data_IF_387832624883
#
_entry.id   IF_387832624883
#
_cell.length_a   1.000
_cell.length_b   1.000
_cell.length_c   1.000
_cell.angle_alpha   90.00
_cell.angle_beta   90.00
_cell.angle_gamma   90.00
#
_symmetry.space_group_name_H-M   'P 1'
#
loop_
_entity.id
_entity.type
_entity.pdbx_description
1 polymer ?
#
# COMPACT_ATOMS: atom_id res chain seq x y z
N UNK A 1 31.92 20.58 85.44
CA UNK A 1 31.02 19.41 84.60
C UNK A 1 30.50 19.84 83.03
N UNK A 2 30.63 18.74 82.10
CA UNK A 2 30.10 18.49 81.18
C UNK A 2 28.73 19.55 80.23
N UNK A 3 29.04 20.17 79.13
CA UNK A 3 28.85 19.25 78.10
C UNK A 3 29.46 20.28 76.95
N UNK A 4 30.25 20.31 75.94
CA UNK A 4 29.91 21.06 74.65
C UNK A 4 29.19 20.47 73.60
N UNK A 5 28.31 21.02 73.66
CA UNK A 5 27.00 20.84 72.18
C UNK A 5 27.44 21.19 70.91
N UNK A 6 28.56 19.90 70.39
CA UNK A 6 28.91 19.87 69.04
C UNK A 6 27.70 20.30 67.91
N UNK A 7 27.19 21.20 67.83
CA UNK A 7 26.32 21.38 66.54
C UNK A 7 26.99 21.42 65.23
N UNK A 8 26.81 19.68 65.03
CA UNK A 8 27.33 19.10 63.59
C UNK A 8 26.48 19.86 62.63
N UNK A 9 26.82 21.08 61.71
CA UNK A 9 26.14 21.28 60.93
C UNK A 9 26.22 20.57 59.61
N UNK A 10 24.90 20.07 59.59
CA UNK A 10 24.35 19.12 58.37
C UNK A 10 23.86 20.29 57.16
N UNK A 11 25.35 20.08 56.23
CA UNK A 11 25.36 21.09 55.13
C UNK A 11 24.01 20.39 54.22
N UNK A 12 22.97 21.19 54.52
CA UNK A 12 21.80 21.09 53.34
C UNK A 12 22.01 20.86 52.16
N UNK A 13 22.62 19.91 51.52
CA UNK A 13 22.49 20.29 50.25
C UNK A 13 21.14 20.67 49.20
N UNK A 14 20.95 21.77 48.61
CA UNK A 14 20.00 22.32 48.39
C UNK A 14 19.38 21.87 46.91
N UNK A 15 20.25 21.20 46.35
CA UNK A 15 20.76 20.92 44.94
C UNK A 15 20.84 19.51 44.56
N UNK A 16 20.70 18.85 43.53
CA UNK A 16 20.22 17.73 42.68
C UNK A 16 21.83 16.61 42.87
N UNK A 17 21.24 15.62 44.10
CA UNK A 17 22.59 14.63 44.45
C UNK A 17 22.75 14.11 43.12
N UNK A 18 23.50 13.41 43.03
CA UNK A 18 24.37 12.29 42.16
C UNK A 18 23.31 11.17 41.35
N UNK A 19 22.06 10.84 42.08
CA UNK A 19 21.34 10.14 41.72
C UNK A 19 20.45 10.93 40.84
N UNK A 20 20.41 11.81 41.33
CA UNK A 20 19.06 12.83 40.38
C UNK A 20 19.58 13.22 39.30
N UNK A 21 20.94 13.51 39.19
CA UNK A 21 21.76 13.91 38.23
C UNK A 21 21.45 12.56 37.56
N UNK A 22 21.81 11.24 37.50
CA UNK A 22 21.67 9.89 36.72
C UNK A 22 20.00 9.51 36.32
N UNK A 23 19.29 9.89 37.26
CA UNK A 23 17.62 10.21 36.53
C UNK A 23 17.51 10.99 35.79
N UNK A 24 17.61 12.34 35.75
CA UNK A 24 17.32 12.83 34.60
C UNK A 24 18.15 13.08 33.37
N UNK A 25 19.51 12.18 33.11
CA UNK A 25 20.25 12.05 31.98
C UNK A 25 19.86 10.42 31.79
N UNK A 26 18.87 9.67 32.48
CA UNK A 26 18.32 8.42 32.28
C UNK A 26 17.13 8.92 31.43
N UNK A 27 16.50 10.03 31.92
CA UNK A 27 15.21 10.87 31.23
C UNK A 27 15.05 11.52 30.14
N UNK A 28 16.06 11.86 29.35
CA UNK A 28 16.84 13.07 28.30
C UNK A 28 17.10 11.20 27.62
N UNK A 29 17.69 10.31 27.84
CA UNK A 29 18.04 9.41 26.63
C UNK A 29 16.65 8.78 26.58
N UNK A 30 15.52 8.66 27.61
CA UNK A 30 14.68 7.84 27.36
C UNK A 30 14.06 8.56 26.25
N UNK A 31 13.84 10.47 26.24
CA UNK A 31 12.90 11.02 25.83
C UNK A 31 13.34 10.73 23.84
N UNK A 32 14.94 10.92 23.74
CA UNK A 32 15.50 10.99 22.49
C UNK A 32 15.17 9.29 21.95
N UNK A 33 15.20 8.19 22.52
CA UNK A 33 15.31 7.40 22.27
C UNK A 33 13.46 6.95 21.21
N UNK A 34 12.50 7.51 22.83
CA UNK A 34 11.44 7.59 21.82
C UNK A 34 10.90 8.45 20.60
N UNK A 35 11.52 9.60 20.48
CA UNK A 35 11.29 11.20 19.30
C UNK A 35 12.04 9.51 18.41
N UNK A 36 13.01 9.36 18.43
CA UNK A 36 13.83 8.27 17.28
C UNK A 36 13.30 7.06 17.03
N UNK A 37 12.36 6.70 17.64
CA UNK A 37 11.60 5.52 17.49
C UNK A 37 10.07 5.99 16.63
N UNK A 38 9.85 7.09 17.08
CA UNK A 38 8.90 7.72 16.58
C UNK A 38 9.05 8.31 15.38
N UNK A 39 10.16 8.91 14.87
CA UNK A 39 10.71 9.24 12.83
C UNK A 39 11.22 8.20 12.23
N UNK A 40 11.13 6.84 13.11
CA UNK A 40 11.33 5.86 11.85
C UNK A 40 9.96 5.61 11.84
N UNK A 41 9.52 5.39 12.62
CA UNK A 41 7.74 4.95 12.49
C UNK A 41 7.21 5.70 11.17
N UNK A 42 7.40 7.27 11.77
CA UNK A 42 6.60 8.16 10.56
C UNK A 42 7.34 7.95 9.31
N UNK A 43 8.58 7.80 9.18
CA UNK A 43 9.01 7.92 7.63
C UNK A 43 8.47 6.17 7.14
N UNK A 44 8.62 5.14 7.85
CA UNK A 44 8.09 4.44 7.10
C UNK A 44 6.86 4.14 7.00
N UNK A 45 5.20 4.95 7.59
CA UNK A 45 4.33 5.52 7.40
C UNK A 45 4.13 5.96 5.87
N UNK A 46 4.95 7.29 5.47
CA UNK A 46 4.48 7.66 4.20
C UNK A 46 4.88 7.24 3.18
N UNK A 47 5.56 5.90 3.24
CA UNK A 47 5.76 4.57 2.68
C UNK A 47 5.00 4.30 2.15
N UNK A 48 3.92 3.96 2.90
CA UNK A 48 2.36 2.66 2.90
C UNK A 48 1.57 4.38 2.44
N UNK A 49 1.32 5.16 2.83
CA UNK A 49 0.88 6.29 2.09
C UNK A 49 1.21 6.62 0.33
N UNK A 50 2.71 6.43 0.06
CA UNK A 50 2.91 6.64 -1.05
C UNK A 50 2.64 5.28 -2.16
N UNK A 51 2.64 3.85 -1.38
CA UNK A 51 2.19 3.17 -2.07
C UNK A 51 0.37 2.77 -2.74
N UNK A 52 0.05 3.76 -1.57
CA UNK A 52 -1.57 4.03 -1.70
C UNK A 52 -1.93 4.83 -2.55
N UNK A 53 -1.59 6.06 -2.90
CA UNK A 53 -1.25 7.03 -3.68
C UNK A 53 -1.10 6.29 -5.33
N UNK A 54 -0.17 5.28 -5.34
CA UNK A 54 0.32 4.57 -6.16
C UNK A 54 -1.24 4.11 -6.94
N UNK A 55 -1.62 3.52 -6.14
CA UNK A 55 -3.01 2.87 -5.77
C UNK A 55 -3.92 3.53 -6.29
N UNK A 56 -4.71 4.71 -5.82
CA UNK A 56 -5.48 5.71 -5.62
C UNK A 56 -4.88 6.18 -7.77
N UNK A 57 -3.77 6.29 -7.94
CA UNK A 57 -3.94 6.86 -9.34
C UNK A 57 -4.16 5.62 -10.61
N UNK A 58 -4.12 4.64 -10.07
CA UNK A 58 -4.45 3.46 -10.63
C UNK A 58 -6.29 3.47 -11.60
N UNK A 59 -6.63 3.32 -10.07
CA UNK A 59 -8.18 3.35 -9.68
C UNK A 59 -8.55 4.21 -10.48
N UNK A 60 -8.15 5.75 -10.07
CA UNK A 60 -8.42 7.28 -11.01
C UNK A 60 -8.91 7.19 -12.73
N UNK A 61 -7.27 5.95 -12.98
CA UNK A 61 -7.22 6.07 -14.37
C UNK A 61 -7.75 4.85 -15.07
N UNK A 62 -8.02 3.81 -14.47
CA UNK A 62 -8.90 2.75 -14.71
C UNK A 62 -10.65 2.86 -14.27
N UNK A 63 -10.85 3.76 -13.87
CA UNK A 63 -12.38 3.76 -13.49
C UNK A 63 -12.72 4.88 -14.71
N UNK A 64 -11.65 6.02 -14.82
CA UNK A 64 -11.95 6.79 -15.97
C UNK A 64 -12.19 5.79 -17.97
N UNK A 65 -11.51 5.58 -18.12
CA UNK A 65 -11.43 4.50 -19.14
C UNK A 65 -12.23 3.64 -19.12
N UNK A 66 -12.66 3.18 -18.02
CA UNK A 66 -13.79 1.98 -17.99
C UNK A 66 -15.30 3.25 -18.59
N UNK A 67 -15.30 3.84 -18.41
CA UNK A 67 -16.36 4.57 -18.68
C UNK A 67 -17.13 4.83 -20.21
N UNK A 68 -15.70 5.08 -20.71
CA UNK A 68 -15.53 4.87 -22.22
C UNK A 68 -15.00 4.14 -23.44
N UNK A 69 -14.42 2.92 -22.65
CA UNK A 69 -13.86 1.64 -23.22
C UNK A 69 -14.86 0.78 -23.94
N UNK A 70 -16.16 0.96 -23.63
CA UNK A 70 -17.10 0.06 -24.95
C UNK A 70 -17.44 1.46 -26.47
N UNK A 71 -17.43 2.07 -26.14
CA UNK A 71 -17.77 3.40 -27.07
C UNK A 71 -16.87 2.90 -28.58
N UNK A 72 -17.19 3.56 -29.58
CA UNK A 72 -17.17 2.84 -31.06
C UNK A 72 -14.91 3.38 -30.88
N UNK A 73 -14.68 4.36 -30.78
CA UNK A 73 -13.88 5.70 -30.55
C UNK A 73 -13.31 5.47 -29.48
N UNK A 74 -12.48 4.74 -28.56
CA UNK A 74 -12.27 5.04 -27.02
C UNK A 74 -11.06 4.88 -27.49
N UNK A 75 -10.40 6.38 -26.36
CA UNK A 75 -8.84 6.76 -26.22
C UNK A 75 -7.92 5.28 -26.39
N UNK A 76 -8.03 4.54 -25.60
CA UNK A 76 -7.59 3.39 -25.15
C UNK A 76 -7.99 2.31 -26.02
N UNK A 77 -7.66 1.69 -27.39
CA UNK A 77 -8.29 0.96 -27.98
C UNK A 77 -7.44 -0.48 -27.29
N UNK A 78 -6.59 -0.80 -26.95
CA UNK A 78 -6.21 -1.90 -26.36
C UNK A 78 -7.00 -2.67 -25.03
N UNK A 79 -7.81 -1.26 -24.71
CA UNK A 79 -8.49 -1.98 -23.11
C UNK A 79 -10.04 -1.93 -23.24
N UNK A 80 -10.24 -1.65 -24.97
CA UNK A 80 -11.52 -1.87 -25.51
C UNK A 80 -12.40 -3.45 -25.06
N UNK A 81 -13.32 -2.67 -24.60
CA UNK A 81 -14.40 -3.59 -24.53
C UNK A 81 -15.45 -4.21 -25.75
N UNK A 82 -16.10 -5.58 -25.13
CA UNK A 82 -16.51 -5.93 -26.11
C UNK A 82 -15.74 -7.01 -27.35
N UNK A 83 -14.43 -6.70 -27.27
CA UNK A 83 -13.07 -7.35 -27.73
C UNK A 83 -13.37 -9.06 -27.79
N UNK A 84 -13.94 -9.75 -27.98
CA UNK A 84 -13.50 -11.47 -27.49
C UNK A 84 -12.37 -11.69 -27.66
N UNK A 85 -11.47 -12.09 -26.73
CA UNK A 85 -10.25 -13.06 -27.64
C UNK A 85 -10.73 -14.56 -27.44
N UNK A 86 -9.50 -15.27 -28.33
CA UNK A 86 -9.89 -16.06 -28.52
C UNK A 86 -9.92 -17.24 -27.48
N UNK A 87 -10.24 -18.94 -27.45
CA UNK A 87 -9.93 -19.50 -26.05
C UNK A 87 -8.18 -20.19 -25.84
N UNK A 88 -7.26 -19.77 -26.72
CA UNK A 88 -6.02 -19.89 -26.78
C UNK A 88 -5.25 -18.61 -26.67
N UNK A 89 -5.98 -17.66 -26.22
CA UNK A 89 -5.50 -16.44 -25.94
C UNK A 89 -4.37 -15.95 -25.22
N UNK A 90 -3.29 -15.33 -25.90
CA UNK A 90 -1.91 -15.15 -24.64
C UNK A 90 -2.18 -13.69 -24.16
N UNK A 91 -1.60 -13.42 -23.73
CA UNK A 91 -1.72 -11.99 -23.05
C UNK A 91 -1.21 -10.96 -23.45
N UNK A 92 -0.54 -11.37 -24.58
CA UNK A 92 -0.56 -10.34 -25.77
C UNK A 92 -1.57 -9.94 -26.81
N UNK A 93 -2.75 -10.65 -26.86
CA UNK A 93 -3.87 -10.95 -28.14
C UNK A 93 -4.60 -9.69 -27.06
N UNK A 94 -5.50 -8.82 -28.60
CA UNK A 94 -6.42 -7.77 -28.53
C UNK A 94 -7.81 -8.70 -27.52
N UNK A 95 -8.20 -7.63 -26.67
CA UNK A 95 -8.83 -8.10 -25.62
C UNK A 95 -8.97 -8.27 -24.60
N UNK A 96 -7.56 -9.04 -24.41
CA UNK A 96 -7.07 -9.43 -23.17
C UNK A 96 -6.56 -8.06 -21.70
N UNK A 97 -6.87 -8.41 -20.43
CA UNK A 97 -6.39 -7.45 -19.54
C UNK A 97 -4.88 -7.53 -19.69
N UNK A 98 -3.71 -8.29 -20.17
CA UNK A 98 -1.95 -8.21 -20.27
C UNK A 98 -2.39 -7.20 -22.13
N UNK A 99 -2.68 -7.28 -22.88
CA UNK A 99 -2.18 -6.20 -23.84
C UNK A 99 -3.36 -4.76 -23.28
N UNK A 100 -3.85 -4.72 -22.36
CA UNK A 100 -4.33 -3.24 -22.09
C UNK A 100 -3.02 -3.02 -20.72
N UNK A 101 -3.09 -3.71 -20.12
CA UNK A 101 -1.68 -3.65 -19.29
C UNK A 101 -0.24 -3.05 -19.97
N UNK A 102 -0.20 -3.51 -20.72
CA UNK A 102 0.95 -3.38 -21.75
C UNK A 102 0.97 -1.78 -22.12
N UNK A 103 -0.16 -1.82 -22.93
CA UNK A 103 -0.63 -0.44 -23.50
C UNK A 103 -0.51 0.63 -22.05
N UNK A 104 -1.19 0.50 -20.79
CA UNK A 104 -1.09 1.60 -19.65
C UNK A 104 0.64 1.88 -19.75
N UNK A 105 1.24 0.53 -19.51
CA UNK A 105 2.78 0.67 -18.89
C UNK A 105 3.44 1.30 -20.19
N UNK A 106 3.16 1.59 -21.35
CA UNK A 106 3.83 2.10 -22.51
C UNK A 106 3.30 3.64 -22.61
N UNK A 107 1.98 4.07 -21.85
CA UNK A 107 1.73 5.37 -22.75
C UNK A 107 0.88 6.24 -22.18
N UNK A 108 0.70 5.77 -20.35
CA UNK A 108 0.56 6.49 -19.55
C UNK A 108 1.43 7.02 -18.28
N UNK A 109 1.01 7.85 -17.60
CA UNK A 109 2.37 8.22 -16.26
C UNK A 109 2.14 6.92 -15.26
N UNK A 110 0.94 6.25 -15.11
CA UNK A 110 1.40 5.14 -14.33
C UNK A 110 2.56 4.49 -14.33
N UNK A 111 3.18 4.64 -16.08
CA UNK A 111 4.78 3.30 -15.61
C UNK A 111 5.69 4.12 -14.94
N UNK A 112 5.67 5.38 -14.57
CA UNK A 112 6.75 6.38 -14.08
C UNK A 112 6.84 6.34 -12.16
N UNK A 113 5.16 5.49 -11.68
CA UNK A 113 5.12 5.55 -10.35
C UNK A 113 6.61 4.61 -9.63
N UNK A 114 7.09 4.68 -8.86
CA UNK A 114 7.71 3.85 -7.63
C UNK A 114 7.46 3.54 -6.38
N UNK A 115 7.81 2.37 -6.55
CA UNK A 115 6.93 1.75 -5.16
C UNK A 115 8.95 1.88 -4.19
N UNK A 116 8.14 3.18 -3.20
CA UNK A 116 9.43 3.58 -1.85
C UNK A 116 9.57 2.71 -0.72
N UNK A 117 9.23 1.34 -1.34
CA UNK A 117 9.77 0.37 -0.04
C UNK A 117 11.50 -0.36 -1.03
N UNK A 118 11.33 -0.56 -2.21
CA UNK A 118 12.17 -0.92 -2.91
C UNK A 118 13.09 -0.09 -4.05
N UNK A 119 12.81 1.10 -4.16
CA UNK A 119 12.66 2.10 -5.27
C UNK A 119 12.71 1.22 -6.54
N UNK A 120 11.57 0.43 -6.73
CA UNK A 120 11.68 0.22 -7.70
C UNK A 120 9.82 0.43 -8.30
N UNK A 121 9.69 -0.03 -9.74
CA UNK A 121 8.14 0.04 -9.87
C UNK A 121 7.54 -0.69 -9.69
N UNK A 122 6.08 -0.29 -9.06
CA UNK A 122 4.79 -0.83 -8.50
C UNK A 122 4.66 -2.23 -9.57
N UNK A 123 4.81 -3.65 -9.27
CA UNK A 123 4.31 -4.64 -9.50
C UNK A 123 3.33 -5.58 -9.23
N UNK A 124 2.66 -5.92 -10.16
CA UNK A 124 1.10 -6.96 -10.14
C UNK A 124 1.03 -8.02 -9.15
N UNK A 125 0.93 -8.66 -8.27
CA UNK A 125 0.99 -9.64 -7.51
C UNK A 125 -0.48 -10.39 -7.28
N UNK A 126 -0.51 -11.86 -7.14
CA UNK A 126 -1.12 -12.59 -6.98
C UNK A 126 -2.21 -12.45 -5.48
N UNK A 127 -1.66 -12.12 -4.99
CA UNK A 127 -1.64 -11.90 -3.24
C UNK A 127 -0.65 -11.24 -2.65
N UNK A 128 -1.43 -10.34 -1.46
CA UNK A 128 -0.37 -9.76 -0.66
C UNK A 128 -0.95 -11.09 0.44
N UNK A 129 0.85 -11.21 0.44
CA UNK A 129 1.37 -11.96 1.73
C UNK A 129 1.83 -11.67 3.22
N UNK A 130 1.56 -11.25 4.33
CA UNK A 130 2.30 -11.20 5.47
C UNK A 130 3.79 -12.09 5.45
N UNK A 131 3.79 -13.18 4.75
CA UNK A 131 5.20 -13.76 5.05
C UNK A 131 6.13 -13.36 3.94
N UNK A 132 5.69 -12.73 2.95
CA UNK A 132 6.52 -12.30 2.03
C UNK A 132 6.31 -10.92 2.23
N UNK A 133 8.19 -10.85 2.20
CA UNK A 133 8.05 -9.24 2.29
C UNK A 133 8.88 -8.85 1.67
N UNK A 134 8.61 -9.21 0.35
CA UNK A 134 9.14 -8.69 -1.37
C UNK A 134 7.80 -8.18 -1.63
N UNK A 135 6.84 -8.17 -1.11
CA UNK A 135 5.30 -7.48 -1.56
C UNK A 135 5.06 -5.90 -0.95
N UNK A 136 5.45 -5.68 -0.33
CA UNK A 136 5.42 -4.68 0.37
C UNK A 136 5.48 -3.20 -0.89
N UNK A 137 4.32 -2.56 -1.29
CA UNK A 137 4.13 -1.66 -1.96
C UNK A 137 3.54 -2.15 -3.34
N UNK A 138 3.79 -3.42 -3.72
CA UNK A 138 3.17 -4.01 -4.34
C UNK A 138 1.03 -4.23 -4.86
N UNK A 139 1.07 -3.86 -6.47
CA UNK A 139 -0.70 -3.82 -6.48
C UNK A 139 -1.20 -5.13 -6.58
N UNK A 140 -2.19 -5.79 -5.95
CA UNK A 140 -3.15 -6.82 -5.52
C UNK A 140 -4.32 -6.08 -7.03
N UNK A 141 -4.61 -6.53 -8.16
CA UNK A 141 -6.17 -6.55 -8.71
C UNK A 141 -6.52 -7.83 -8.71
N UNK A 142 -7.57 -7.67 -8.15
CA UNK A 142 -8.26 -8.56 -8.15
C UNK A 142 -10.38 -8.12 -9.06
N UNK A 143 -10.48 -9.38 -9.89
CA UNK A 143 -11.84 -9.23 -10.94
C UNK A 143 -12.93 -9.81 -9.53
N UNK A 144 -13.85 -8.80 -8.86
CA UNK A 144 -15.07 -9.42 -8.40
C UNK A 144 -16.45 -10.26 -9.22
N UNK A 145 -16.44 -11.55 -9.18
CA UNK A 145 -17.34 -11.99 -10.33
C UNK A 145 -18.34 -12.03 -9.13
N UNK A 146 -19.69 -11.88 -9.70
CA UNK A 146 -20.90 -11.91 -9.16
C UNK A 146 -21.55 -13.72 -8.78
N UNK A 147 -21.66 -14.01 -7.49
CA UNK A 147 -21.86 -15.31 -7.36
C UNK A 147 -23.34 -15.31 -7.51
N UNK A 148 -23.70 -16.43 -8.00
CA UNK A 148 -25.66 -17.01 -7.94
C UNK A 148 -26.39 -16.48 -7.17
N UNK A 149 -27.19 -15.79 -7.39
CA UNK A 149 -28.69 -15.86 -6.27
C UNK A 149 -28.76 -16.92 -5.53
N UNK A 150 -28.25 -16.65 -3.55
CA UNK A 150 -28.84 -17.37 -3.02
C UNK A 150 -27.53 -17.72 -2.23
N UNK A 151 -26.81 -17.74 -3.23
CA UNK A 151 -25.17 -17.35 -2.16
C UNK A 151 -24.62 -16.69 -0.88
N UNK A 152 -23.82 -17.13 -0.26
CA UNK A 152 -24.36 -15.84 1.48
C UNK A 152 -23.00 -15.17 0.99
N UNK A 153 -22.02 -15.01 0.00
CA UNK A 153 -21.63 -13.88 0.16
C UNK A 153 -21.74 -13.68 -1.68
N UNK A 154 -21.71 -11.95 -1.88
CA UNK A 154 -22.03 -12.03 -3.21
C UNK A 154 -21.53 -11.40 -4.55
N UNK A 155 -20.27 -11.69 -3.98
CA UNK A 155 -18.93 -11.35 -4.89
C UNK A 155 -18.07 -12.68 -4.17
N UNK A 156 -17.04 -12.75 -5.38
CA UNK A 156 -15.41 -14.24 -5.22
C UNK A 156 -14.89 -12.92 -6.30
N UNK A 157 -13.79 -12.83 -5.13
CA UNK A 157 -12.71 -11.97 -5.95
C UNK A 157 -11.69 -13.37 -6.08
N UNK A 158 -11.36 -12.86 -7.19
CA UNK A 158 -10.57 -14.03 -8.27
C UNK A 158 -9.09 -12.92 -8.36
N UNK A 159 -8.09 -13.25 -8.46
CA UNK A 159 -7.06 -12.00 -9.15
C UNK A 159 -7.07 -12.18 -10.78
N UNK A 160 -7.15 -11.24 -11.13
CA UNK A 160 -7.18 -10.19 -12.36
C UNK A 160 -5.88 -11.15 -13.23
N UNK A 161 -5.81 -11.87 -14.44
CA UNK A 161 -4.39 -12.79 -14.99
C UNK A 161 -5.06 -12.04 -16.18
N UNK A 162 -3.30 -12.04 -16.90
CA UNK A 162 -3.06 -11.16 -18.27
C UNK A 162 -3.88 -11.81 -19.18
N UNK A 163 -3.94 -12.82 -19.34
CA UNK A 163 -4.94 -14.02 -20.13
C UNK A 163 -6.92 -13.23 -20.21
N UNK A 164 -7.00 -12.50 -18.93
CA UNK A 164 -7.97 -12.51 -18.60
C UNK A 164 -9.22 -11.80 -19.84
N UNK A 165 -10.37 -11.78 -19.84
CA UNK A 165 -10.88 -10.87 -21.09
C UNK A 165 -11.07 -10.43 -20.54
N UNK A 166 -11.12 -8.73 -21.30
CA UNK A 166 -11.95 -7.51 -20.96
C UNK A 166 -12.98 -6.95 -21.92
N UNK A 167 -13.65 -8.37 -22.05
CA UNK A 167 -14.68 -8.11 -22.89
C UNK A 167 -16.25 -7.71 -22.36
N UNK A 168 -16.10 -7.46 -21.08
CA UNK A 168 -17.56 -7.50 -20.36
C UNK A 168 -16.88 -6.19 -19.43
N UNK A 169 -17.81 -5.74 -18.83
CA UNK A 169 -17.74 -4.77 -17.91
C UNK A 169 -17.60 -5.58 -16.50
N UNK A 170 -16.52 -5.48 -15.74
CA UNK A 170 -15.67 -5.93 -14.79
C UNK A 170 -15.94 -4.83 -13.62
N UNK A 171 -15.92 -5.49 -12.57
CA UNK A 171 -15.92 -5.02 -10.88
C UNK A 171 -14.62 -5.44 -10.54
N UNK A 172 -13.87 -4.48 -10.57
CA UNK A 172 -12.49 -4.94 -9.87
C UNK A 172 -12.18 -3.80 -8.91
N UNK A 173 -11.57 -4.75 -8.11
CA UNK A 173 -10.72 -4.32 -6.65
C UNK A 173 -9.46 -4.31 -6.67
N UNK A 174 -9.13 -2.98 -6.34
CA UNK A 174 -7.31 -2.46 -6.10
C UNK A 174 -7.57 -2.40 -4.98
N UNK A 175 -6.34 -3.56 -4.19
CA UNK A 175 -5.70 -3.27 -3.21
C UNK A 175 -4.00 -3.27 -2.92
N UNK A 176 -3.24 -2.39 -2.14
CA UNK A 176 -1.48 -2.51 -2.15
C UNK A 176 -1.33 -2.92 -0.80
N UNK A 177 0.03 -3.63 -1.07
CA UNK A 177 0.40 -4.47 -0.08
C UNK A 177 0.90 -3.57 1.18
N UNK A 178 0.54 -3.28 2.22
CA UNK A 178 1.44 -2.62 3.25
C UNK A 178 3.06 -3.10 3.38
N UNK A 179 3.15 -2.22 4.67
CA UNK A 179 4.48 -2.70 4.85
C UNK A 179 4.83 -4.14 5.72
N UNK A 180 3.64 -4.48 6.29
CA UNK A 180 3.10 -5.74 6.98
C UNK A 180 2.81 -7.20 6.10
N UNK A 181 3.23 -6.48 4.58
CA UNK A 181 2.62 -7.42 3.41
C UNK A 181 0.90 -8.09 3.48
N UNK A 182 0.28 -7.09 4.32
CA UNK A 182 -1.25 -6.90 4.76
C UNK A 182 -1.66 -6.22 2.81
N UNK A 183 -2.92 -6.80 2.54
CA UNK A 183 -3.41 -6.03 1.58
C UNK A 183 -4.25 -5.03 2.33
N UNK A 184 -4.31 -3.42 2.02
CA UNK A 184 -5.27 -2.37 2.27
C UNK A 184 -5.83 -2.25 0.85
N UNK A 185 -6.91 -2.23 0.80
CA UNK A 185 -7.88 -2.25 0.16
C UNK A 185 -7.73 -0.80 -0.23
N UNK A 186 -8.29 -0.22 -1.77
CA UNK A 186 -7.37 1.49 -2.19
C UNK A 186 -9.24 1.64 -2.77
N UNK A 187 -9.47 0.84 -3.49
CA UNK A 187 -11.04 0.87 -4.10
C UNK A 187 -11.62 -0.05 -4.64
N UNK A 188 -13.00 -0.45 -4.60
CA UNK A 188 -14.10 -1.45 -5.70
C UNK A 188 -14.56 -0.27 -6.85
N UNK A 189 -14.23 -0.42 -7.81
CA UNK A 189 -14.45 -0.22 -9.05
C UNK A 189 -15.09 -0.84 -10.55
N UNK A 190 -16.29 -0.07 -11.38
CA UNK A 190 -16.70 -0.54 -12.49
C UNK A 190 -15.08 -0.13 -13.01
N UNK A 191 -14.70 -0.97 -13.92
CA UNK A 191 -13.84 -1.36 -15.23
C UNK A 191 -14.95 -1.60 -16.33
#
# INVERSE_FOLDING_TARGET
MASSSEHTTEHMHLGPNSADKLFLAFLVLIVVAVTWLGVVNYREALKVEAAKSNGEAWVAWLTETGTTRFEANTPHPACKGGVKPTADAKADTPGTWGACLAHIMATTELKDQVNTFFNKPPHFVAACDPKDRTLMGAILLEDLMPTPPGSATPFVASQLLETDSVDYKMQLRLSVCDKGGAAIKVAEFEF
#
